data_IF_524798779168
#
_entry.id   IF_524798779168
#
_cell.length_a   1.000
_cell.length_b   1.000
_cell.length_c   1.000
_cell.angle_alpha   90.00
_cell.angle_beta   90.00
_cell.angle_gamma   90.00
#
_symmetry.space_group_name_H-M   'P 1'
#
loop_
_entity.id
_entity.type
_entity.pdbx_description
1 polymer ?
#
# COMPACT_ATOMS: atom_id res chain seq x y z
N UNK A 1 -9.08 23.17 -4.79
CA UNK A 1 -8.08 21.90 -4.72
C UNK A 1 -7.36 21.65 -3.48
N UNK A 2 -7.95 21.42 -2.13
CA UNK A 2 -6.97 21.26 -0.89
C UNK A 2 -5.99 20.60 -1.01
N UNK A 3 -4.71 21.56 -0.97
CA UNK A 3 -3.45 20.70 -1.22
C UNK A 3 -2.82 20.37 0.11
N UNK A 4 -2.97 19.59 1.12
CA UNK A 4 -1.89 19.00 2.38
C UNK A 4 -0.99 18.46 1.92
N UNK A 5 0.12 19.40 1.78
CA UNK A 5 1.49 18.99 1.74
C UNK A 5 2.17 17.82 2.59
N UNK A 6 1.12 18.08 3.86
CA UNK A 6 1.75 16.90 5.01
C UNK A 6 1.03 15.71 4.89
N UNK A 7 0.32 15.75 4.07
CA UNK A 7 -0.27 14.22 3.50
C UNK A 7 0.62 13.61 2.59
N UNK A 8 1.01 14.53 1.49
CA UNK A 8 1.53 13.83 0.68
C UNK A 8 3.10 13.53 1.70
N UNK A 9 3.89 14.03 2.57
CA UNK A 9 4.72 13.16 3.11
C UNK A 9 4.38 12.21 3.88
N UNK A 10 3.45 12.12 4.48
CA UNK A 10 2.53 10.89 5.15
C UNK A 10 2.01 9.63 3.90
N UNK A 11 2.24 9.87 3.54
CA UNK A 11 2.06 9.02 1.88
C UNK A 11 3.06 8.51 1.76
N UNK A 12 4.29 9.10 1.52
CA UNK A 12 5.13 8.60 1.16
C UNK A 12 5.91 7.80 2.26
N UNK A 13 5.88 8.44 3.23
CA UNK A 13 6.18 7.44 4.20
C UNK A 13 5.29 5.95 4.61
N UNK A 14 4.59 6.37 4.10
CA UNK A 14 3.86 5.09 4.28
C UNK A 14 3.77 4.09 3.35
N UNK A 15 4.21 4.40 1.87
CA UNK A 15 4.79 4.12 1.07
C UNK A 15 6.30 3.40 1.05
N UNK A 16 7.19 3.72 2.01
CA UNK A 16 8.25 3.43 2.61
C UNK A 16 7.92 2.29 3.67
N UNK A 17 7.05 2.24 4.62
CA UNK A 17 7.01 1.32 5.59
C UNK A 17 6.10 -0.07 5.05
N UNK A 18 5.67 0.33 3.55
CA UNK A 18 5.36 -0.71 3.06
C UNK A 18 6.05 -1.50 2.42
N UNK A 19 6.48 -0.58 1.99
CA UNK A 19 8.16 -1.25 1.04
C UNK A 19 8.93 -2.33 2.30
N UNK A 20 9.19 -1.88 3.10
CA UNK A 20 10.10 -2.12 4.68
C UNK A 20 9.25 -3.69 5.03
N UNK A 21 7.83 -3.46 5.21
CA UNK A 21 7.26 -4.63 5.68
C UNK A 21 7.36 -5.92 4.17
N UNK A 22 7.62 -5.79 3.40
CA UNK A 22 7.64 -6.39 1.84
C UNK A 22 8.66 -7.34 1.94
N UNK A 23 9.76 -6.59 2.20
CA UNK A 23 11.05 -6.98 2.00
C UNK A 23 11.62 -7.59 2.87
N UNK A 24 11.19 -7.23 4.32
CA UNK A 24 11.74 -7.61 5.64
C UNK A 24 10.70 -8.92 5.92
N UNK A 25 9.61 -9.40 5.43
CA UNK A 25 8.61 -10.34 5.79
C UNK A 25 9.63 -12.05 5.45
N UNK A 26 10.77 -11.68 4.44
CA UNK A 26 11.12 -12.96 4.34
C UNK A 26 12.25 -13.52 5.67
N UNK A 27 12.24 -12.76 7.11
CA UNK A 27 13.12 -13.42 7.93
C UNK A 27 12.15 -14.74 8.50
N UNK A 28 11.17 -14.79 7.89
CA UNK A 28 10.75 -16.52 8.46
C UNK A 28 11.50 -17.31 7.48
N UNK A 29 12.17 -17.26 6.31
CA UNK A 29 13.16 -18.52 5.67
C UNK A 29 14.29 -17.97 6.42
N UNK A 30 14.71 -17.27 7.34
CA UNK A 30 16.10 -17.34 8.05
C UNK A 30 15.65 -18.88 9.31
N UNK A 31 16.86 -19.76 9.06
CA UNK A 31 16.41 -21.03 9.75
C UNK A 31 17.15 -20.96 10.66
N UNK A 32 17.85 -19.88 11.50
CA UNK A 32 18.52 -19.87 13.11
C UNK A 32 18.11 -18.38 13.46
N UNK A 33 17.98 -18.10 14.33
CA UNK A 33 17.13 -16.93 15.38
C UNK A 33 18.64 -16.25 15.44
N UNK A 34 19.52 -15.72 14.41
CA UNK A 34 20.45 -14.49 14.42
C UNK A 34 20.53 -12.77 14.41
N UNK A 35 20.86 -12.53 14.43
CA UNK A 35 20.97 -10.86 14.31
C UNK A 35 20.17 -10.22 13.11
N UNK A 36 20.46 -10.72 12.05
CA UNK A 36 19.57 -10.52 10.49
C UNK A 36 18.62 -10.89 10.71
N UNK A 37 18.06 -12.08 11.16
CA UNK A 37 16.76 -12.40 11.53
C UNK A 37 16.14 -11.07 12.47
N UNK A 38 16.86 -10.87 13.86
CA UNK A 38 16.21 -10.13 14.80
C UNK A 38 15.90 -8.85 14.13
N UNK A 39 16.66 -8.58 13.12
CA UNK A 39 16.49 -6.72 12.37
C UNK A 39 15.42 -6.83 11.72
N UNK A 40 15.12 -7.60 10.64
CA UNK A 40 14.14 -8.20 9.73
C UNK A 40 12.66 -8.33 10.14
N UNK A 41 12.79 -8.77 11.04
CA UNK A 41 11.19 -8.70 12.53
C UNK A 41 11.23 -7.63 12.87
N UNK A 42 12.10 -6.68 13.75
CA UNK A 42 12.43 -5.85 14.29
C UNK A 42 11.47 -4.70 13.14
N UNK A 43 12.06 -4.72 12.12
CA UNK A 43 11.82 -3.74 10.70
C UNK A 43 10.69 -4.06 10.85
N UNK A 44 10.00 -5.09 10.20
CA UNK A 44 8.80 -5.78 9.96
C UNK A 44 7.66 -5.06 10.91
N UNK A 45 7.81 -5.34 11.97
CA UNK A 45 7.04 -5.20 12.82
C UNK A 45 7.26 -3.76 12.99
N UNK A 46 8.01 -2.49 13.09
CA UNK A 46 8.27 -1.32 13.24
C UNK A 46 7.46 -0.76 12.00
N UNK A 47 7.19 -1.56 11.03
CA UNK A 47 6.77 -0.81 9.89
C UNK A 47 5.00 -1.06 9.71
N UNK A 48 4.19 -2.16 10.47
CA UNK A 48 3.34 -2.23 10.27
C UNK A 48 1.81 -1.38 10.31
N UNK A 49 2.20 -0.49 10.61
CA UNK A 49 1.60 0.78 11.26
C UNK A 49 1.15 1.70 9.37
N UNK A 50 1.73 0.87 8.55
CA UNK A 50 2.07 1.18 7.16
C UNK A 50 0.25 1.03 6.90
N UNK A 51 -0.08 0.50 7.12
CA UNK A 51 -1.59 0.08 6.76
C UNK A 51 -2.90 1.01 7.19
N UNK A 52 -2.66 0.84 8.88
CA UNK A 52 -3.87 1.89 9.18
C UNK A 52 -3.19 2.96 8.43
N UNK A 53 -1.97 3.68 8.43
CA UNK A 53 -1.71 5.19 8.31
C UNK A 53 -2.34 4.97 6.60
N UNK A 54 -2.58 4.67 5.96
CA UNK A 54 -2.71 4.29 3.92
C UNK A 54 -4.26 4.22 4.14
N UNK A 55 -5.38 3.32 5.23
CA UNK A 55 -6.54 3.41 5.58
C UNK A 55 -7.28 5.28 5.85
N UNK A 56 -6.21 5.64 6.97
CA UNK A 56 -6.43 6.71 7.62
C UNK A 56 -6.42 8.10 6.84
N UNK A 57 -5.24 8.02 5.69
CA UNK A 57 -4.84 9.22 4.96
C UNK A 57 -5.65 9.26 3.52
N UNK A 58 -6.45 7.78 3.27
CA UNK A 58 -7.41 8.05 2.49
C UNK A 58 -8.96 8.17 2.58
N UNK A 59 -9.15 7.77 3.98
CA UNK A 59 -10.53 8.36 4.55
C UNK A 59 -10.48 9.93 4.63
N UNK A 60 -9.58 10.02 5.54
CA UNK A 60 -9.15 11.87 5.56
C UNK A 60 -9.41 12.46 4.57
N UNK A 61 -8.57 12.61 3.27
CA UNK A 61 -8.56 13.21 2.42
C UNK A 61 -10.16 12.61 1.46
N UNK A 62 -10.75 11.60 1.45
CA UNK A 62 -11.82 11.32 1.17
C UNK A 62 -13.06 12.18 2.11
N UNK A 63 -13.10 12.15 3.34
CA UNK A 63 -14.02 13.25 4.09
C UNK A 63 -13.88 15.01 3.98
N UNK A 64 -12.53 15.45 3.50
CA UNK A 64 -12.35 16.48 3.50
C UNK A 64 -12.47 16.87 1.62
N UNK A 65 -13.34 16.36 0.64
CA UNK A 65 -13.11 16.36 -0.42
C UNK A 65 -14.43 16.25 -0.62
N UNK A 66 -14.95 15.50 0.16
CA UNK A 66 -16.20 14.85 -0.19
C UNK A 66 -17.47 15.31 0.95
N UNK A 67 -17.36 16.98 1.46
CA UNK A 67 -18.20 17.01 2.38
C UNK A 67 -20.03 17.50 2.39
N UNK A 68 -19.44 18.01 1.29
CA UNK A 68 -20.96 17.94 0.29
C UNK A 68 -21.75 16.50 -0.41
N UNK A 69 -23.33 16.79 -0.42
CA UNK A 69 -23.99 15.37 -0.99
C UNK A 69 -23.12 14.96 -2.43
N UNK A 70 -22.10 14.03 -2.80
CA UNK A 70 -21.95 13.93 -3.69
C UNK A 70 -22.32 12.41 -4.03
N UNK A 71 -22.84 12.53 -5.38
CA UNK A 71 -22.73 11.14 -6.03
C UNK A 71 -21.57 9.90 -5.62
N UNK A 72 -22.26 9.26 -5.11
CA UNK A 72 -21.28 8.02 -4.60
C UNK A 72 -20.70 6.98 -5.91
N UNK A 73 -21.82 7.07 -6.57
CA UNK A 73 -21.25 6.33 -8.17
C UNK A 73 -20.47 7.12 -8.83
N UNK A 74 -20.09 8.67 -9.02
CA UNK A 74 -19.06 9.12 -9.46
C UNK A 74 -17.79 9.31 -8.56
N UNK A 75 -17.53 8.52 -7.39
CA UNK A 75 -16.85 8.09 -6.86
C UNK A 75 -15.79 7.26 -6.94
N UNK A 76 -16.69 5.83 -7.12
CA UNK A 76 -16.96 4.56 -7.70
C UNK A 76 -15.73 5.00 -8.92
N UNK A 77 -17.03 5.35 -9.88
CA UNK A 77 -16.41 5.47 -11.52
C UNK A 77 -15.01 5.90 -11.50
N UNK A 78 -14.91 7.23 -10.83
CA UNK A 78 -13.45 7.66 -11.12
C UNK A 78 -12.34 6.96 -10.12
N UNK A 79 -12.05 6.26 -9.24
CA UNK A 79 -11.74 5.31 -8.98
C UNK A 79 -11.51 4.04 -9.61
N UNK A 80 -12.43 3.30 -10.39
CA UNK A 80 -12.38 2.40 -11.01
C UNK A 80 -11.43 2.19 -12.21
N UNK A 81 -11.34 3.89 -13.02
CA UNK A 81 -10.96 3.80 -13.88
C UNK A 81 -9.51 4.42 -14.08
N UNK A 82 -9.10 4.43 -12.72
CA UNK A 82 -7.58 4.98 -12.09
C UNK A 82 -7.05 3.40 -11.65
N UNK A 83 -7.95 2.81 -10.75
CA UNK A 83 -6.92 1.51 -9.92
C UNK A 83 -7.13 0.26 -11.03
N UNK A 84 -8.64 -0.08 -12.04
CA UNK A 84 -8.50 -0.98 -12.78
C UNK A 84 -7.85 -1.27 -14.05
N UNK A 85 -7.41 -0.01 -14.80
CA UNK A 85 -6.46 -0.02 -15.88
C UNK A 85 -5.37 -0.53 -15.24
N UNK A 86 -4.55 -0.16 -14.33
CA UNK A 86 -3.45 -1.00 -14.01
C UNK A 86 -3.24 -1.85 -13.82
N UNK A 87 -4.68 -2.65 -12.29
CA UNK A 87 -4.83 -4.02 -12.14
C UNK A 87 -5.00 -5.20 -13.71
N UNK A 88 -6.04 -4.78 -14.35
CA UNK A 88 -5.79 -5.36 -15.57
C UNK A 88 -5.04 -5.82 -16.53
N UNK A 89 -3.94 -4.51 -16.34
CA UNK A 89 -2.41 -4.61 -17.48
C UNK A 89 -1.56 -5.68 -16.55
N UNK A 90 -1.30 -5.29 -15.39
CA UNK A 90 -0.35 -6.00 -14.85
C UNK A 90 -1.16 -7.26 -14.19
N UNK A 91 -2.46 -7.41 -14.18
CA UNK A 91 -2.91 -9.24 -14.17
C UNK A 91 -2.77 -9.70 -15.36
N UNK A 92 -3.18 -8.92 -16.27
CA UNK A 92 -2.53 -9.98 -17.89
C UNK A 92 -1.20 -10.23 -17.68
N UNK A 93 -0.10 -9.21 -18.02
CA UNK A 93 1.14 -9.72 -18.17
C UNK A 93 1.46 -10.73 -16.95
N UNK A 94 1.43 -10.76 -15.70
CA UNK A 94 1.36 -11.84 -15.21
C UNK A 94 1.25 -13.36 -15.22
N UNK A 95 -0.55 -13.39 -16.14
CA UNK A 95 -1.07 -14.59 -16.56
C UNK A 95 -0.29 -15.13 -17.87
N UNK A 96 0.69 -14.54 -18.79
CA UNK A 96 1.47 -14.41 -19.66
C UNK A 96 2.88 -14.72 -19.34
N UNK A 97 3.48 -14.54 -18.24
CA UNK A 97 4.57 -15.20 -17.57
C UNK A 97 4.09 -16.64 -16.93
N UNK A 98 4.41 -17.18 -17.72
CA UNK A 98 4.51 -18.54 -17.35
C UNK A 98 5.51 -18.78 -16.02
N UNK A 99 5.27 -18.88 -14.73
CA UNK A 99 5.56 -19.04 -13.50
C UNK A 99 6.20 -20.38 -13.94
N UNK A 100 7.22 -21.51 -14.16
CA UNK A 100 7.41 -22.51 -14.06
C UNK A 100 7.30 -22.61 -12.59
N UNK A 101 6.58 -23.32 -12.17
CA UNK A 101 6.42 -23.87 -10.60
C UNK A 101 7.36 -24.79 -10.26
N UNK A 102 8.18 -24.69 -8.92
CA UNK A 102 8.58 -25.43 -7.29
C UNK A 102 8.46 -26.62 -8.65
#
# INVERSE_FOLDING_TARGET
MVWFREVEYLRGFAALAVIAVHVSMNYTRIPDVNLLALLNVFVYIAAHFAVPVFIFISGWVLAARYVDDYPIANLYRRRARTILLPYLFFTALYLLVAVEGT
#
